data_IF_913852974098
#
_entry.id   IF_913852974098
#
_cell.length_a   1.000
_cell.length_b   1.000
_cell.length_c   1.000
_cell.angle_alpha   90.00
_cell.angle_beta   90.00
_cell.angle_gamma   90.00
#
_symmetry.space_group_name_H-M   'P 1'
#
loop_
_entity.id
_entity.type
_entity.pdbx_description
1 polymer ?
#
# COMPACT_ATOMS: atom_id res chain seq x y z
N UNK A 1 -48.56 64.70 41.04
CA UNK A 1 -46.88 64.68 41.62
C UNK A 1 -46.33 64.34 40.36
N UNK A 2 -45.37 64.98 40.02
CA UNK A 2 -44.81 64.80 38.97
C UNK A 2 -43.33 63.35 39.29
N UNK A 3 -42.72 62.38 38.48
CA UNK A 3 -41.57 62.41 38.24
C UNK A 3 -41.48 61.70 36.84
N UNK A 4 -40.89 61.97 36.11
CA UNK A 4 -40.24 61.28 34.86
C UNK A 4 -38.58 60.57 34.95
N UNK A 5 -38.69 59.83 34.36
CA UNK A 5 -37.12 59.10 33.41
C UNK A 5 -37.16 58.01 32.62
N UNK A 6 -37.39 57.92 31.38
CA UNK A 6 -36.39 58.19 30.28
C UNK A 6 -34.80 57.28 30.88
N UNK A 7 -34.32 56.38 29.53
CA UNK A 7 -33.00 55.91 29.28
C UNK A 7 -32.12 55.10 30.24
N UNK A 8 -31.79 54.21 30.04
CA UNK A 8 -31.47 52.97 28.80
C UNK A 8 -30.36 52.25 29.46
N UNK A 9 -30.33 51.07 28.78
CA UNK A 9 -29.22 49.88 28.67
C UNK A 9 -29.02 48.79 27.65
N UNK A 10 -27.99 48.75 27.20
CA UNK A 10 -28.36 47.82 25.88
C UNK A 10 -27.14 46.93 26.49
N UNK A 11 -27.73 45.55 26.13
CA UNK A 11 -27.34 44.33 26.29
C UNK A 11 -26.76 43.65 24.85
N UNK A 12 -25.67 43.65 24.38
CA UNK A 12 -25.11 42.91 23.53
C UNK A 12 -25.72 41.17 23.22
N UNK A 13 -26.01 40.94 22.31
CA UNK A 13 -25.39 39.73 21.09
C UNK A 13 -24.94 38.49 21.90
N UNK A 14 -25.44 37.30 21.85
CA UNK A 14 -24.62 36.11 21.73
C UNK A 14 -25.43 35.19 20.51
N UNK A 15 -24.95 35.60 19.27
CA UNK A 15 -25.36 34.13 18.30
C UNK A 15 -24.24 33.13 18.21
N UNK A 16 -24.92 32.21 19.04
CA UNK A 16 -24.24 31.13 18.73
C UNK A 16 -23.78 30.65 16.95
N UNK A 17 -22.92 31.04 16.47
CA UNK A 17 -22.21 30.53 15.49
C UNK A 17 -21.82 28.96 15.46
N UNK A 18 -22.70 27.96 15.30
CA UNK A 18 -22.23 26.52 15.83
C UNK A 18 -21.36 26.56 14.34
N UNK A 19 -19.63 26.95 14.39
CA UNK A 19 -18.79 26.16 13.29
C UNK A 19 -18.46 25.13 13.46
N UNK A 20 -19.51 24.10 13.22
CA UNK A 20 -19.55 23.10 12.56
C UNK A 20 -18.20 23.00 12.01
N UNK A 21 -17.33 22.06 12.82
CA UNK A 21 -15.98 21.56 11.89
C UNK A 21 -16.44 20.47 10.84
N UNK A 22 -16.36 21.98 9.58
CA UNK A 22 -16.46 20.88 8.69
C UNK A 22 -15.01 20.39 8.18
N UNK A 23 -14.70 19.22 9.10
CA UNK A 23 -13.72 18.46 9.07
C UNK A 23 -14.15 17.97 7.69
N UNK A 24 -13.21 18.46 6.42
CA UNK A 24 -13.72 17.35 4.84
C UNK A 24 -12.98 16.19 5.53
N UNK A 25 -14.07 15.51 5.50
CA UNK A 25 -13.46 14.17 5.25
C UNK A 25 -12.51 13.94 4.69
N UNK A 26 -11.19 13.41 4.14
CA UNK A 26 -10.15 13.17 2.84
C UNK A 26 -10.90 11.84 2.56
N UNK A 27 -11.77 11.82 1.08
CA UNK A 27 -12.72 10.83 0.47
C UNK A 27 -11.37 10.22 -0.40
N UNK A 28 -10.45 10.07 -0.31
CA UNK A 28 -9.26 9.05 -0.53
C UNK A 28 -9.73 8.44 -1.40
N UNK A 29 -10.49 8.43 -2.92
CA UNK A 29 -10.90 7.22 -3.62
C UNK A 29 -10.29 6.34 -3.96
N UNK A 30 -10.81 4.89 -3.96
CA UNK A 30 -9.75 3.77 -4.42
C UNK A 30 -9.62 4.09 -6.19
N UNK A 31 -7.82 3.85 -6.31
CA UNK A 31 -7.14 3.76 -7.35
C UNK A 31 -8.01 3.26 -8.27
N UNK A 32 -8.14 3.39 -9.25
CA UNK A 32 -8.55 2.64 -10.66
C UNK A 32 -7.35 1.26 -10.82
N UNK A 33 -7.75 0.27 -10.45
CA UNK A 33 -6.76 -0.51 -11.22
C UNK A 33 -7.06 -0.38 -12.69
N UNK A 34 -6.38 -1.02 -13.68
CA UNK A 34 -6.27 -0.75 -15.21
C UNK A 34 -7.15 -1.67 -15.43
N UNK A 35 -8.26 -1.82 -16.65
CA UNK A 35 -9.20 -2.44 -17.25
C UNK A 35 -8.41 -4.10 -17.46
N UNK A 36 -7.20 -3.58 -17.99
CA UNK A 36 -6.59 -4.97 -18.89
C UNK A 36 -5.71 -5.15 -18.23
N UNK A 37 -5.69 -4.98 -16.64
CA UNK A 37 -4.42 -5.53 -15.92
C UNK A 37 -4.25 -7.04 -16.12
N UNK A 38 -4.64 -7.95 -16.11
CA UNK A 38 -4.69 -9.23 -16.43
C UNK A 38 -3.69 -9.56 -17.63
N UNK A 39 -4.59 -9.38 -18.53
CA UNK A 39 -3.97 -9.42 -20.27
C UNK A 39 -2.50 -8.59 -19.79
N UNK A 40 -2.40 -7.57 -19.32
CA UNK A 40 -0.83 -6.74 -19.57
C UNK A 40 0.28 -7.41 -18.54
N UNK A 41 -0.53 -8.50 -17.59
CA UNK A 41 0.05 -9.20 -16.70
C UNK A 41 0.74 -10.58 -17.73
N UNK A 42 0.02 -10.81 -18.18
CA UNK A 42 0.06 -12.31 -19.15
C UNK A 42 0.91 -12.35 -20.20
N UNK A 43 1.14 -10.70 -20.77
CA UNK A 43 2.06 -9.90 -21.98
C UNK A 43 3.32 -9.71 -21.57
N UNK A 44 3.41 -9.26 -20.34
CA UNK A 44 4.76 -9.24 -19.74
C UNK A 44 5.18 -10.58 -19.13
N UNK A 45 4.39 -11.47 -18.66
CA UNK A 45 5.36 -12.84 -17.97
C UNK A 45 5.03 -13.85 -18.69
N UNK A 46 4.40 -14.24 -19.63
CA UNK A 46 4.13 -15.43 -20.56
C UNK A 46 5.51 -15.21 -21.69
N UNK A 47 6.18 -16.37 -21.61
CA UNK A 47 7.41 -15.90 -22.36
C UNK A 47 6.94 -17.55 -23.00
N UNK A 48 6.79 -18.50 -22.99
CA UNK A 48 6.09 -20.31 -23.37
C UNK A 48 4.75 -19.68 -24.39
N UNK A 49 4.12 -18.50 -24.22
CA UNK A 49 2.94 -18.41 -25.18
C UNK A 49 1.70 -19.28 -24.86
N UNK A 50 1.43 -20.05 -24.27
CA UNK A 50 0.60 -20.62 -23.07
C UNK A 50 -0.78 -19.92 -23.11
N UNK A 51 -0.66 -18.59 -23.08
CA UNK A 51 -2.07 -17.81 -22.34
C UNK A 51 -1.83 -18.03 -20.97
N UNK A 52 -1.30 -18.69 -20.13
CA UNK A 52 -1.21 -18.45 -19.06
C UNK A 52 -0.18 -18.12 -17.97
N UNK A 53 0.39 -18.09 -16.50
CA UNK A 53 1.66 -17.68 -15.90
C UNK A 53 1.82 -19.40 -15.32
N UNK A 54 2.79 -19.49 -15.80
CA UNK A 54 3.77 -21.20 -14.95
C UNK A 54 4.76 -20.92 -14.42
N UNK A 55 4.28 -21.64 -13.13
CA UNK A 55 5.37 -21.33 -11.58
C UNK A 55 6.72 -20.94 -12.33
N UNK A 56 7.28 -20.59 -13.25
CA UNK A 56 8.73 -19.95 -13.74
C UNK A 56 8.55 -18.63 -14.02
N UNK A 57 7.39 -18.33 -14.70
CA UNK A 57 7.13 -17.03 -15.13
C UNK A 57 6.17 -16.62 -13.64
N UNK A 58 5.49 -16.91 -13.12
CA UNK A 58 5.16 -16.28 -11.80
C UNK A 58 6.28 -15.96 -11.13
N UNK A 59 7.27 -17.12 -10.91
CA UNK A 59 8.47 -16.70 -10.34
C UNK A 59 9.40 -15.59 -10.54
N UNK A 60 9.04 -15.02 -11.99
CA UNK A 60 9.58 -13.82 -11.98
C UNK A 60 8.67 -12.51 -11.88
N UNK A 61 7.93 -12.34 -11.10
CA UNK A 61 7.07 -11.51 -10.27
C UNK A 61 7.08 -11.65 -8.90
N UNK A 62 7.62 -11.23 -8.16
CA UNK A 62 7.84 -11.51 -6.79
C UNK A 62 6.31 -11.28 -5.96
N UNK A 63 5.55 -10.24 -6.59
CA UNK A 63 4.27 -9.99 -5.61
C UNK A 63 3.14 -11.68 -6.63
N UNK A 64 3.20 -11.37 -7.33
CA UNK A 64 2.55 -12.37 -7.84
C UNK A 64 3.18 -14.09 -7.40
N UNK A 65 4.09 -14.22 -7.37
CA UNK A 65 4.63 -15.87 -6.33
C UNK A 65 4.28 -15.46 -5.17
N UNK A 66 4.43 -14.66 -4.39
CA UNK A 66 3.78 -14.12 -2.98
C UNK A 66 1.63 -14.40 -2.86
N UNK A 67 1.37 -14.08 -4.33
CA UNK A 67 -0.28 -14.21 -4.01
C UNK A 67 -0.90 -15.44 -4.58
N UNK A 68 0.06 -16.25 -4.94
CA UNK A 68 0.02 -17.50 -5.71
C UNK A 68 -1.39 -18.40 -5.27
N UNK A 69 -1.22 -18.07 -3.88
CA UNK A 69 -2.10 -19.19 -2.79
C UNK A 69 -4.06 -18.61 -2.77
N UNK A 70 -3.87 -17.11 -3.35
CA UNK A 70 -5.33 -16.86 -3.36
C UNK A 70 -5.40 -16.46 -4.75
N UNK A 71 -4.29 -16.17 -5.80
CA UNK A 71 -4.86 -15.82 -6.63
C UNK A 71 -5.40 -17.45 -7.80
N UNK A 72 -4.56 -18.81 -7.94
CA UNK A 72 -4.88 -19.08 -8.36
C UNK A 72 -5.88 -20.36 -7.51
N UNK A 73 -7.01 -20.25 -8.42
CA UNK A 73 -8.45 -20.53 -7.53
C UNK A 73 -8.24 -22.18 -7.66
N UNK A 74 -8.61 -22.64 -8.75
CA UNK A 74 -8.38 -23.58 -9.28
C UNK A 74 -7.23 -25.40 -8.65
N UNK A 75 -6.62 -24.71 -8.38
CA UNK A 75 -4.95 -25.28 -7.54
C UNK A 75 -4.26 -26.07 -8.89
N UNK A 76 -3.80 -25.65 -9.80
CA UNK A 76 -3.07 -25.70 -10.78
C UNK A 76 -1.44 -25.49 -11.10
N UNK A 77 -1.11 -24.48 -10.09
CA UNK A 77 -0.18 -24.13 -9.51
C UNK A 77 0.53 -22.91 -10.73
N UNK A 78 -0.82 -22.37 -11.71
CA UNK A 78 -0.78 -21.61 -13.05
C UNK A 78 -1.77 -20.51 -12.45
N UNK A 79 -1.44 -19.23 -13.42
CA UNK A 79 -2.35 -18.10 -12.68
C UNK A 79 -2.83 -17.76 -14.65
N UNK A 80 -4.16 -17.92 -14.54
CA UNK A 80 -4.78 -17.11 -16.18
C UNK A 80 -5.27 -15.99 -16.17
N UNK A 81 -5.64 -15.30 -16.74
CA UNK A 81 -6.27 -14.20 -17.11
C UNK A 81 -7.53 -14.05 -16.28
N UNK A 82 -8.16 -14.95 -16.34
CA UNK A 82 -9.58 -14.96 -15.38
C UNK A 82 -9.58 -14.82 -14.13
N UNK A 83 -8.34 -15.57 -13.81
CA UNK A 83 -8.14 -15.61 -12.17
C UNK A 83 -7.69 -13.98 -11.92
N UNK A 84 -6.71 -13.53 -12.84
CA UNK A 84 -6.27 -12.57 -12.32
C UNK A 84 -7.24 -11.58 -12.72
N UNK A 85 -8.10 -11.10 -13.30
CA UNK A 85 -9.35 -10.42 -14.02
C UNK A 85 -10.61 -10.50 -12.33
N UNK A 86 -10.35 -11.99 -12.09
CA UNK A 86 -11.26 -11.93 -10.90
C UNK A 86 -10.62 -11.60 -9.28
N UNK A 87 -9.38 -11.38 -9.32
CA UNK A 87 -8.56 -10.91 -8.36
C UNK A 87 -8.73 -9.78 -8.16
N UNK A 88 -8.37 -8.73 -9.27
CA UNK A 88 -8.99 -7.00 -9.54
C UNK A 88 -9.90 -6.95 -9.24
N UNK A 89 -10.91 -7.99 -9.85
CA UNK A 89 -12.80 -7.74 -9.12
C UNK A 89 -12.56 -7.61 -7.51
N UNK A 90 -12.22 -8.21 -7.49
CA UNK A 90 -11.92 -8.22 -5.06
C UNK A 90 -11.72 -7.08 -5.27
N UNK A 91 -10.89 -6.74 -5.57
CA UNK A 91 -9.80 -4.73 -5.70
C UNK A 91 -11.11 -3.92 -5.78
N UNK A 92 -11.34 -4.14 -6.89
CA UNK A 92 -12.58 -3.06 -7.52
C UNK A 92 -13.98 -2.88 -6.41
N UNK A 93 -14.44 -4.13 -6.18
CA UNK A 93 -15.19 -4.57 -5.55
C UNK A 93 -15.21 -3.56 -4.07
N UNK A 94 -13.99 -3.69 -3.38
CA UNK A 94 -13.74 -3.17 -1.81
C UNK A 94 -14.16 -1.95 -1.62
N UNK A 95 -13.80 -0.70 -2.71
CA UNK A 95 -14.43 0.30 -2.10
C UNK A 95 -12.68 0.94 -1.28
N UNK A 96 -12.06 0.06 -1.06
CA UNK A 96 -10.86 0.32 0.23
C UNK A 96 -9.99 1.42 -1.22
N UNK A 97 -9.98 2.62 -0.39
CA UNK A 97 -8.61 3.40 -0.57
C UNK A 97 -7.27 3.12 -0.22
N UNK A 98 -7.31 3.19 0.88
CA UNK A 98 -5.76 2.58 1.62
C UNK A 98 -5.87 1.51 3.00
N UNK A 99 -5.03 0.89 2.31
CA UNK A 99 -4.60 0.42 3.66
C UNK A 99 -3.57 0.61 4.84
N UNK A 100 -3.67 0.85 6.08
CA UNK A 100 -2.98 0.91 7.00
C UNK A 100 -1.65 -0.35 6.88
N UNK A 101 -0.36 0.06 6.58
CA UNK A 101 0.44 -1.45 6.82
C UNK A 101 1.76 -0.68 7.39
N UNK A 102 2.13 -1.69 8.67
CA UNK A 102 3.36 -1.84 9.62
C UNK A 102 4.29 -3.20 8.58
N UNK A 103 5.17 -2.89 8.29
CA UNK A 103 6.22 -3.60 7.58
C UNK A 103 7.69 -3.70 9.38
N UNK A 104 7.83 -4.83 9.84
CA UNK A 104 8.66 -4.99 10.61
C UNK A 104 10.14 -5.85 9.40
N UNK A 105 10.89 -5.30 9.97
CA UNK A 105 12.20 -6.10 8.87
C UNK A 105 13.21 -6.48 10.36
N UNK A 106 13.60 -7.40 10.22
CA UNK A 106 14.55 -8.22 10.58
C UNK A 106 15.66 -8.75 10.12
N UNK A 107 17.01 -9.04 10.18
CA UNK A 107 18.34 -9.30 9.71
C UNK A 107 18.60 -10.70 10.86
N UNK A 108 18.68 -11.58 10.68
CA UNK A 108 19.63 -12.33 11.58
C UNK A 108 18.72 -12.82 12.95
N UNK A 109 17.60 -12.52 12.95
CA UNK A 109 16.17 -12.14 14.13
C UNK A 109 16.32 -11.11 14.63
N UNK A 110 17.24 -10.03 13.93
CA UNK A 110 17.26 -8.71 15.11
C UNK A 110 16.92 -7.66 13.85
N UNK A 111 16.14 -6.38 14.67
CA UNK A 111 15.25 -5.72 14.24
C UNK A 111 16.50 -4.62 13.13
N UNK A 112 16.30 -4.60 12.33
CA UNK A 112 17.20 -3.70 11.16
C UNK A 112 16.75 -1.82 11.38
N UNK A 113 17.08 -1.29 12.24
CA UNK A 113 16.70 0.43 11.89
C UNK A 113 17.83 1.05 11.02
N UNK A 114 16.55 1.73 10.79
CA UNK A 114 17.10 2.56 9.82
C UNK A 114 17.14 2.71 8.23
N UNK A 115 16.85 1.37 7.82
CA UNK A 115 16.57 1.32 6.66
C UNK A 115 14.88 1.72 5.97
N UNK A 116 15.17 2.30 4.73
CA UNK A 116 14.21 2.63 3.91
C UNK A 116 13.61 1.24 2.95
N UNK A 117 12.01 1.39 3.47
CA UNK A 117 11.28 0.46 2.70
C UNK A 117 10.35 0.75 1.87
N UNK A 118 10.71 0.35 0.29
CA UNK A 118 9.52 0.60 -0.80
C UNK A 118 9.01 -0.65 -1.33
N UNK A 119 7.27 -0.02 -1.22
CA UNK A 119 6.30 -0.78 -2.28
C UNK A 119 6.27 -0.42 -3.28
N UNK A 120 6.94 -1.18 -4.54
CA UNK A 120 7.30 -0.86 -5.60
C UNK A 120 5.65 -1.53 -6.47
N UNK A 121 4.98 -1.29 -7.15
CA UNK A 121 3.48 -1.92 -8.19
C UNK A 121 4.06 -2.30 -8.86
N UNK A 122 3.85 -3.43 -9.11
CA UNK A 122 3.96 -4.21 -10.40
C UNK A 122 3.39 -3.37 -11.72
N UNK A 123 4.11 -3.10 -12.88
CA UNK A 123 3.49 -2.30 -13.73
C UNK A 123 2.37 -2.61 -14.23
N UNK A 124 2.43 -4.43 -14.65
CA UNK A 124 0.86 -4.36 -15.63
C UNK A 124 -0.08 -3.73 -14.78
N UNK A 125 -0.40 -3.35 -13.30
CA UNK A 125 -1.68 -2.48 -13.02
C UNK A 125 -1.57 -1.04 -13.39
N UNK A 126 -0.83 -0.25 -13.96
CA UNK A 126 -0.81 1.00 -14.49
C UNK A 126 -0.27 1.74 -13.26
N UNK A 127 -0.17 3.15 -13.90
CA UNK A 127 -0.09 4.01 -13.47
C UNK A 127 -0.88 4.50 -11.71
N UNK A 128 -2.14 4.71 -11.74
CA UNK A 128 -2.76 4.77 -10.63
C UNK A 128 -2.97 4.14 -9.26
N UNK A 129 -1.53 3.53 -9.24
CA UNK A 129 -1.74 2.43 -7.50
C UNK A 129 -0.18 3.20 -7.79
N UNK A 130 0.32 4.53 -6.40
CA UNK A 130 0.79 4.54 -6.31
C UNK A 130 1.59 3.90 -5.86
N UNK A 131 3.32 3.71 -5.39
CA UNK A 131 4.35 3.48 -4.90
C UNK A 131 3.70 3.64 -3.43
N UNK A 132 4.23 3.05 -2.03
CA UNK A 132 4.46 3.10 -0.88
C UNK A 132 5.62 3.11 -0.07
N UNK A 133 5.90 3.79 0.97
CA UNK A 133 7.66 3.84 1.33
C UNK A 133 7.45 4.45 2.96
N UNK A 134 8.73 3.63 3.57
CA UNK A 134 8.79 3.93 4.99
C UNK A 134 9.91 3.73 5.76
N UNK A 135 10.14 4.89 6.47
CA UNK A 135 11.98 4.37 7.50
C UNK A 135 11.76 3.49 8.59
N UNK A 136 12.46 1.96 8.51
CA UNK A 136 12.39 1.64 9.86
C UNK A 136 12.96 2.13 11.33
N UNK A 137 12.26 2.29 12.31
CA UNK A 137 12.74 3.31 13.61
C UNK A 137 13.71 1.68 14.50
N UNK A 138 13.78 2.00 15.44
CA UNK A 138 14.67 1.39 16.78
C UNK A 138 14.21 0.05 16.97
N UNK A 139 12.49 -0.54 16.52
CA UNK A 139 12.49 -1.60 16.71
C UNK A 139 12.46 -2.40 14.99
N UNK A 140 12.68 -1.61 14.23
CA UNK A 140 12.73 -2.31 12.88
C UNK A 140 11.41 -1.92 12.04
N UNK A 141 10.52 -0.82 12.84
CA UNK A 141 9.13 -1.18 12.01
C UNK A 141 8.83 0.00 11.09
N UNK A 142 8.73 -0.08 9.58
CA UNK A 142 8.55 1.31 8.85
C UNK A 142 6.76 1.04 9.01
N UNK A 143 6.32 2.28 9.17
CA UNK A 143 4.85 2.62 8.76
C UNK A 143 4.76 3.50 6.98
N UNK A 144 3.55 2.49 6.58
CA UNK A 144 3.83 2.72 4.86
C UNK A 144 2.85 3.80 4.52
N UNK A 145 3.28 4.85 3.94
CA UNK A 145 2.78 6.10 2.99
C UNK A 145 2.88 5.93 2.04
N UNK A 146 1.86 6.80 0.57
CA UNK A 146 2.26 6.85 -0.59
C UNK A 146 2.64 8.69 -0.55
N UNK A 147 2.34 9.15 0.14
CA UNK A 147 3.05 10.42 0.53
C UNK A 147 3.15 10.52 1.48
N UNK A 148 3.91 12.13 2.15
CA UNK A 148 3.75 12.48 3.43
C UNK A 148 2.47 13.43 3.81
N UNK A 149 2.03 13.35 3.07
CA UNK A 149 0.06 14.00 3.22
C UNK A 149 -0.63 12.69 4.42
N UNK A 150 -1.07 13.77 5.88
CA UNK A 150 -1.43 12.62 6.88
C UNK A 150 -2.35 11.82 6.56
N UNK A 151 -3.56 12.42 5.60
CA UNK A 151 -4.67 11.49 5.15
C UNK A 151 -3.70 10.04 3.82
N UNK A 152 -3.18 10.32 3.75
CA UNK A 152 -2.09 9.32 2.61
C UNK A 152 -1.03 8.44 3.16
N UNK A 153 -1.81 8.58 4.94
CA UNK A 153 -0.95 7.40 5.35
C UNK A 153 -1.58 5.80 5.38
N UNK A 154 -1.01 5.05 4.24
CA UNK A 154 -1.57 3.55 4.33
C UNK A 154 -0.51 3.37 2.28
N UNK A 155 -1.35 2.01 2.07
CA UNK A 155 -0.55 1.61 0.99
C UNK A 155 -1.79 1.79 -0.19
N UNK A 156 -2.31 1.58 -1.22
CA UNK A 156 -3.13 1.08 -1.99
C UNK A 156 -3.34 -0.07 -1.83
N UNK A 157 -4.58 -1.01 -2.44
CA UNK A 157 -4.25 -2.44 -2.97
C UNK A 157 -3.63 -2.27 -4.25
N UNK A 158 -2.67 -3.92 -4.12
CA UNK A 158 -1.76 -4.30 -5.22
C UNK A 158 -1.19 -5.24 -5.30
N UNK A 159 -0.33 -5.21 -5.76
CA UNK A 159 0.45 -6.40 -6.37
C UNK A 159 2.19 -5.66 -6.25
N UNK A 160 2.44 -5.94 -5.38
CA UNK A 160 3.90 -4.63 -4.80
C UNK A 160 5.53 -6.27 -4.61
N UNK A 161 6.03 -5.07 -5.39
CA UNK A 161 7.74 -5.52 -5.01
C UNK A 161 8.39 -4.99 -4.09
N UNK A 162 9.05 -5.68 -3.32
CA UNK A 162 9.70 -5.26 -1.87
C UNK A 162 10.72 -4.88 -1.87
N UNK A 163 11.62 -3.15 -2.12
CA UNK A 163 12.82 -2.77 -2.11
C UNK A 163 12.88 -2.87 -0.23
N UNK A 164 13.93 -3.00 0.00
CA UNK A 164 14.58 -2.88 1.80
C UNK A 164 16.78 -2.52 0.98
N UNK A 165 16.31 -1.09 1.60
CA UNK A 165 17.86 -0.43 1.65
C UNK A 165 18.30 0.20 2.85
N UNK A 166 19.54 0.11 3.02
CA UNK A 166 19.87 0.85 4.19
C UNK A 166 21.56 1.16 4.21
N UNK A 167 21.89 2.50 4.04
CA UNK A 167 23.44 2.92 3.44
C UNK A 167 24.08 3.27 5.16
N UNK A 168 25.31 2.81 5.07
CA UNK A 168 26.22 3.20 6.20
C UNK A 168 26.47 5.07 6.47
N UNK A 169 27.38 5.24 7.28
CA UNK A 169 27.20 6.86 7.06
C UNK A 169 28.09 7.50 6.49
N UNK A 170 28.80 6.68 5.24
CA UNK A 170 29.48 6.76 3.69
C UNK A 170 28.25 6.70 2.84
N UNK A 171 27.47 6.58 3.27
CA UNK A 171 26.54 6.30 1.76
C UNK A 171 26.48 5.24 0.96
N UNK A 172 27.57 3.96 1.36
CA UNK A 172 27.19 2.84 1.06
C UNK A 172 26.04 2.00 1.22
N UNK A 173 25.33 1.45 0.37
CA UNK A 173 24.37 -0.19 0.67
C UNK A 173 25.32 -1.28 1.34
N UNK A 174 24.84 -1.65 2.40
CA UNK A 174 24.99 -2.65 3.40
C UNK A 174 24.01 -3.91 3.73
N UNK A 175 22.87 -3.66 2.69
CA UNK A 175 21.98 -4.79 2.62
C UNK A 175 22.36 -5.56 0.87
N UNK A 176 22.16 -6.95 0.87
CA UNK A 176 22.44 -7.38 -0.40
C UNK A 176 21.53 -6.90 -1.48
N UNK A 177 22.16 -6.95 -3.19
CA UNK A 177 21.11 -6.38 -3.82
C UNK A 177 19.82 -7.53 -4.08
N UNK A 178 19.78 -8.99 -3.35
CA UNK A 178 18.79 -9.24 -3.18
C UNK A 178 17.34 -8.89 -2.36
N UNK A 179 17.55 -8.25 -1.84
CA UNK A 179 16.65 -6.97 -0.87
C UNK A 179 16.39 -5.89 -1.26
N UNK A 180 16.74 -5.68 -2.45
CA UNK A 180 16.37 -4.00 -3.30
C UNK A 180 16.39 -4.14 -4.51
N UNK A 181 17.63 -4.08 -5.70
CA UNK A 181 17.36 -4.18 -6.89
C UNK A 181 17.31 -5.41 -8.07
N UNK A 182 17.59 -6.70 -7.11
CA UNK A 182 17.19 -7.72 -7.32
C UNK A 182 16.42 -8.75 -6.28
N UNK A 183 15.23 -7.92 -5.91
CA UNK A 183 14.84 -8.38 -4.69
C UNK A 183 13.53 -9.31 -5.46
N UNK A 184 13.77 -10.45 -4.49
CA UNK A 184 12.62 -11.34 -4.63
C UNK A 184 11.60 -11.58 -3.60
N UNK A 185 11.20 -10.56 -2.79
CA UNK A 185 10.64 -9.62 -1.82
C UNK A 185 9.39 -9.27 -2.87
N UNK A 186 7.98 -10.02 -2.58
CA UNK A 186 6.97 -9.52 -3.26
C UNK A 186 5.81 -9.44 -2.21
N UNK A 187 5.00 -9.24 -2.25
CA UNK A 187 3.48 -8.91 -1.49
C UNK A 187 2.14 -8.11 -2.28
N UNK A 188 1.07 -9.17 -2.22
CA UNK A 188 0.21 -8.54 -2.03
C UNK A 188 -0.68 -8.26 -1.38
N UNK A 189 -1.00 -7.00 -1.08
CA UNK A 189 -1.74 -5.72 -0.04
C UNK A 189 -3.38 -5.95 -0.89
N UNK A 190 -4.38 -6.66 -0.17
CA UNK A 190 -5.43 -7.21 -0.60
C UNK A 190 -6.53 -6.71 0.51
N UNK A 191 -7.76 -6.49 0.53
CA UNK A 191 -8.49 -6.39 1.38
C UNK A 191 -9.51 -7.53 2.07
N UNK A 192 -9.24 -8.95 1.76
CA UNK A 192 -9.46 -9.91 2.30
C UNK A 192 -8.39 -11.15 3.18
N UNK A 193 -7.23 -10.19 2.93
CA UNK A 193 -5.98 -10.75 3.60
C UNK A 193 -5.71 -10.18 4.69
N UNK A 194 -5.95 -10.84 5.93
CA UNK A 194 -6.20 -9.96 7.11
C UNK A 194 -4.09 -9.91 7.41
N UNK A 195 -3.17 -10.29 7.16
CA UNK A 195 -1.94 -9.77 6.75
C UNK A 195 -1.63 -8.31 6.14
N UNK A 196 -2.82 -8.13 5.43
CA UNK A 196 -2.24 -6.63 4.60
C UNK A 196 -2.41 -5.51 5.88
N UNK A 197 -2.50 -6.11 6.96
CA UNK A 197 -2.13 -4.68 8.25
C UNK A 197 -0.65 -4.71 8.88
N UNK A 198 -0.12 -6.04 8.51
CA UNK A 198 0.93 -6.21 9.24
C UNK A 198 1.88 -7.28 8.23
N UNK A 199 3.30 -6.86 7.68
CA UNK A 199 4.17 -7.61 7.64
C UNK A 199 5.56 -7.57 8.05
N UNK A 200 5.98 -8.99 8.42
CA UNK A 200 7.15 -9.51 8.61
C UNK A 200 8.19 -9.96 7.54
N UNK A 201 9.20 -9.19 7.59
CA UNK A 201 10.34 -9.55 6.55
C UNK A 201 11.28 -10.38 7.14
N UNK A 202 12.06 -11.28 7.36
CA UNK A 202 13.17 -11.81 7.29
C UNK A 202 14.15 -11.62 6.16
N UNK A 203 14.62 -10.64 6.53
CA UNK A 203 16.05 -10.46 5.30
C UNK A 203 17.22 -11.57 5.44
N UNK A 204 17.44 -12.48 4.49
CA UNK A 204 18.61 -12.98 4.32
C UNK A 204 19.70 -12.42 4.61
N UNK A 205 21.16 -13.42 5.04
CA UNK A 205 22.30 -12.93 5.31
C UNK A 205 23.21 -12.46 3.91
#
# INVERSE_FOLDING_TARGET
>A
MLVRSRIGDALLLSLAVALGCSGAQSRLSQPGVKRDAAKSAVDKYDTDGDGSLGAAEIAASPALQASLKRTDKDGDGRITPEELDARFAVWRNSGVALTRLAITVRQSGRPVAGASVKLVPEEFQGQAIKSASGTTDSEGVAHMKISDHPDEAGVHLGFYRIEVSKTDQAGQETLPASNNTDTKLGVEISPDDPSSSRLNLQLLD
#
